data_IF_103114536354
#
_entry.id   IF_103114536354
#
_cell.length_a   1.000
_cell.length_b   1.000
_cell.length_c   1.000
_cell.angle_alpha   90.00
_cell.angle_beta   90.00
_cell.angle_gamma   90.00
#
_symmetry.space_group_name_H-M   'P 1'
#
loop_
_entity.id
_entity.type
_entity.pdbx_description
1 polymer ?
#
# COMPACT_ATOMS: atom_id res chain seq x y z
N UNK A 1 47.46 -1.00 -47.04
CA UNK A 1 47.56 0.52 -47.40
C UNK A 1 45.48 0.85 -47.87
N UNK A 2 45.32 2.18 -47.30
CA UNK A 2 44.49 3.01 -47.88
C UNK A 2 43.39 2.19 -49.34
N UNK A 3 42.64 2.82 -49.78
CA UNK A 3 41.27 3.76 -49.57
C UNK A 3 40.57 3.37 -50.63
N UNK A 4 38.92 3.23 -49.83
CA UNK A 4 38.08 4.55 -50.49
C UNK A 4 37.12 3.64 -52.37
N UNK A 5 36.31 4.15 -52.89
CA UNK A 5 35.11 4.93 -52.82
C UNK A 5 33.72 4.39 -52.84
N UNK A 6 32.80 4.61 -52.35
CA UNK A 6 31.33 3.87 -52.78
C UNK A 6 30.68 5.56 -52.97
N UNK A 7 30.05 5.27 -54.39
CA UNK A 7 29.42 5.86 -55.20
C UNK A 7 27.86 6.12 -54.90
N UNK A 8 27.18 7.46 -54.81
CA UNK A 8 25.64 7.65 -54.37
C UNK A 8 24.70 7.58 -55.58
N UNK A 9 23.70 7.02 -54.82
CA UNK A 9 22.39 7.27 -56.06
C UNK A 9 21.14 7.55 -54.84
N UNK A 10 20.56 8.94 -54.81
CA UNK A 10 19.50 9.19 -54.70
C UNK A 10 17.89 8.64 -55.10
N UNK A 11 17.08 8.91 -54.77
CA UNK A 11 15.50 9.13 -55.62
C UNK A 11 14.72 10.09 -54.41
N UNK A 12 13.55 10.94 -54.82
CA UNK A 12 12.77 12.08 -54.61
C UNK A 12 11.92 11.50 -54.36
N UNK A 13 10.80 12.32 -53.16
CA UNK A 13 9.61 13.04 -52.98
C UNK A 13 8.53 12.22 -52.93
N UNK A 14 7.72 12.34 -52.08
CA UNK A 14 6.23 13.12 -52.37
C UNK A 14 6.02 13.75 -51.17
N UNK A 15 5.62 15.20 -50.85
CA UNK A 15 4.72 15.80 -50.24
C UNK A 15 3.55 16.59 -50.59
N UNK A 16 2.58 15.94 -49.51
CA UNK A 16 0.98 16.86 -50.05
C UNK A 16 0.66 17.10 -48.51
N UNK A 17 0.74 18.39 -48.29
CA UNK A 17 -0.09 18.98 -47.38
C UNK A 17 -1.66 19.61 -47.09
N UNK A 18 -2.46 19.24 -46.40
CA UNK A 18 -3.50 20.87 -46.03
C UNK A 18 -5.09 20.32 -45.94
N UNK A 19 -5.15 20.51 -44.60
CA UNK A 19 -6.26 21.14 -44.41
C UNK A 19 -7.67 21.29 -44.89
N UNK A 20 -9.07 21.35 -43.98
CA UNK A 20 -9.88 22.57 -43.29
C UNK A 20 -10.82 21.89 -42.35
N UNK A 21 -11.41 23.15 -41.03
CA UNK A 21 -12.29 22.83 -40.13
C UNK A 21 -13.49 22.25 -40.08
N UNK A 22 -13.58 22.45 -38.47
CA UNK A 22 -14.79 23.31 -37.46
C UNK A 22 -15.74 21.76 -37.08
N UNK A 23 -15.38 21.99 -36.11
CA UNK A 23 -16.45 21.67 -34.87
C UNK A 23 -18.09 21.38 -35.09
N UNK A 24 -18.72 20.39 -35.07
CA UNK A 24 -19.73 20.51 -33.88
C UNK A 24 -20.22 19.51 -33.28
N UNK A 25 -20.54 19.62 -31.57
CA UNK A 25 -21.40 18.72 -30.73
C UNK A 25 -20.64 17.88 -30.08
N UNK A 26 -19.63 17.91 -29.09
CA UNK A 26 -19.82 16.29 -27.66
C UNK A 26 -21.11 16.29 -27.18
N UNK A 27 -21.58 15.08 -27.69
CA UNK A 27 -22.15 13.96 -26.80
C UNK A 27 -21.23 13.69 -25.80
N UNK A 28 -21.72 13.52 -24.85
CA UNK A 28 -21.11 13.33 -23.37
C UNK A 28 -21.01 11.87 -23.46
N UNK A 29 -20.17 11.13 -24.00
CA UNK A 29 -20.19 9.78 -24.12
C UNK A 29 -19.36 9.15 -22.78
N UNK A 30 -20.32 8.75 -22.05
CA UNK A 30 -20.58 7.86 -21.13
C UNK A 30 -19.87 6.24 -21.13
N UNK A 31 -18.29 6.25 -21.01
CA UNK A 31 -17.73 5.09 -20.99
C UNK A 31 -16.12 5.47 -20.21
N UNK A 32 -16.74 5.89 -19.11
CA UNK A 32 -15.55 5.19 -17.97
C UNK A 32 -15.45 4.38 -17.45
N UNK A 33 -14.63 3.23 -18.85
CA UNK A 33 -14.35 2.21 -18.23
C UNK A 33 -13.09 2.57 -17.90
N UNK A 34 -13.25 2.12 -16.38
CA UNK A 34 -12.31 1.27 -15.72
C UNK A 34 -10.40 1.32 -15.97
N UNK A 35 -9.49 1.76 -16.14
CA UNK A 35 -7.95 1.85 -15.32
C UNK A 35 -7.43 3.22 -15.66
N UNK A 36 -7.92 3.63 -14.14
CA UNK A 36 -6.82 4.62 -13.63
C UNK A 36 -6.89 3.71 -12.24
N UNK A 37 -5.44 3.47 -11.98
CA UNK A 37 -5.23 2.58 -10.90
C UNK A 37 -6.04 3.91 -9.43
N UNK A 38 -7.08 3.34 -8.82
CA UNK A 38 -7.31 3.87 -7.71
C UNK A 38 -6.21 4.20 -6.77
N UNK A 39 -5.80 5.64 -6.47
CA UNK A 39 -4.86 5.92 -5.76
C UNK A 39 -5.14 6.42 -4.38
N UNK A 40 -5.36 5.03 -3.74
CA UNK A 40 -5.61 5.08 -2.23
C UNK A 40 -4.84 6.00 -1.39
N UNK A 41 -5.65 6.93 -0.74
CA UNK A 41 -4.85 8.55 -0.53
C UNK A 41 -3.90 7.50 1.52
N UNK A 42 -3.14 8.42 1.58
CA UNK A 42 -2.52 8.21 3.02
C UNK A 42 -3.55 8.79 3.99
N UNK A 43 -3.92 9.95 3.78
CA UNK A 43 -5.35 10.21 4.76
C UNK A 43 -6.37 9.83 4.83
N UNK A 44 -7.11 8.62 3.98
CA UNK A 44 -7.80 7.80 4.10
C UNK A 44 -7.76 6.59 5.10
N UNK A 45 -6.06 5.94 5.23
CA UNK A 45 -5.68 5.51 5.66
C UNK A 45 -5.74 5.44 7.16
N UNK A 46 -5.27 6.61 7.48
CA UNK A 46 -5.09 7.17 8.77
C UNK A 46 -6.40 7.41 9.59
N UNK A 47 -7.36 8.01 8.67
CA UNK A 47 -8.90 7.69 9.08
C UNK A 47 -9.50 6.84 9.50
N UNK A 48 -8.93 5.36 9.05
CA UNK A 48 -9.42 4.13 9.32
C UNK A 48 -8.14 3.65 10.65
N UNK A 49 -7.09 3.54 10.27
CA UNK A 49 -6.30 2.72 10.76
C UNK A 49 -5.62 3.44 12.41
N UNK A 50 -5.85 4.96 12.33
CA UNK A 50 -5.35 5.94 13.26
C UNK A 50 -4.23 6.47 12.92
N UNK A 51 -3.47 7.31 13.92
CA UNK A 51 -2.36 7.91 13.58
C UNK A 51 -1.18 7.55 13.05
N UNK A 52 -0.45 7.53 11.92
CA UNK A 52 0.60 7.32 11.24
C UNK A 52 2.36 7.99 11.56
N UNK A 53 2.99 7.71 11.46
CA UNK A 53 4.27 8.00 11.50
C UNK A 53 4.99 8.32 12.94
N UNK A 54 4.46 7.25 13.93
CA UNK A 54 4.60 7.24 15.41
C UNK A 54 6.10 6.59 15.98
N UNK A 55 6.55 7.45 16.52
CA UNK A 55 7.64 6.43 17.50
C UNK A 55 7.23 5.15 18.01
N UNK A 56 7.69 4.15 17.48
CA UNK A 56 7.16 2.85 18.43
C UNK A 56 7.84 3.25 19.97
N UNK A 57 6.41 2.61 20.70
CA UNK A 57 6.86 2.68 22.36
C UNK A 57 6.36 0.99 23.07
N UNK A 58 5.08 0.85 22.62
CA UNK A 58 4.39 -0.32 23.00
C UNK A 58 3.63 -1.17 22.13
N UNK A 59 3.95 -0.84 20.60
CA UNK A 59 3.54 -1.55 19.24
C UNK A 59 4.00 -2.88 19.29
N UNK A 60 3.02 -3.56 18.50
CA UNK A 60 3.45 -5.16 18.35
C UNK A 60 4.30 -5.20 17.26
N UNK A 61 5.68 -5.53 17.01
CA UNK A 61 6.53 -5.96 16.76
C UNK A 61 7.09 -7.35 15.84
N UNK A 62 6.17 -8.46 16.86
CA UNK A 62 5.94 -9.58 16.06
C UNK A 62 5.05 -9.89 14.68
N UNK A 63 5.08 -10.90 14.65
CA UNK A 63 4.16 -12.01 13.91
C UNK A 63 3.41 -13.63 14.70
N UNK A 64 2.81 -13.98 14.62
CA UNK A 64 1.56 -13.40 14.19
C UNK A 64 0.77 -11.96 14.42
N UNK A 65 0.32 -11.33 13.76
CA UNK A 65 -0.80 -9.89 14.02
C UNK A 65 -1.94 -9.71 13.53
N UNK A 66 -2.87 -9.47 14.07
CA UNK A 66 -4.48 -8.92 13.15
C UNK A 66 -4.10 -7.48 13.17
N UNK A 67 -4.71 -7.48 12.09
CA UNK A 67 -5.06 -6.06 10.94
C UNK A 67 -6.37 -5.70 11.25
N UNK A 68 -6.65 -5.00 10.11
CA UNK A 68 -8.55 -4.51 10.27
C UNK A 68 -8.74 -4.90 9.01
N UNK A 69 -10.36 -5.22 8.54
CA UNK A 69 -10.91 -5.01 7.24
C UNK A 69 -11.46 -3.72 7.51
N UNK A 70 -11.48 -2.84 6.27
CA UNK A 70 -11.87 -1.59 5.97
C UNK A 70 -13.37 -1.82 5.71
N UNK A 71 -14.49 -1.37 6.64
CA UNK A 71 -15.73 -1.61 6.37
C UNK A 71 -16.56 -0.37 5.35
N UNK A 72 -15.76 0.61 5.00
CA UNK A 72 -16.80 2.28 4.68
C UNK A 72 -15.66 2.73 4.54
N UNK A 73 -16.30 3.91 3.36
CA UNK A 73 -15.19 5.16 3.19
C UNK A 73 -14.54 4.30 1.68
N UNK A 74 -13.56 5.40 1.04
CA UNK A 74 -12.86 5.34 -0.32
C UNK A 74 -12.04 3.91 -0.12
N UNK A 75 -11.39 3.18 0.82
CA UNK A 75 -10.68 2.23 0.90
C UNK A 75 -11.56 0.59 1.56
N UNK A 76 -12.94 0.61 1.22
CA UNK A 76 -13.82 -0.24 1.05
C UNK A 76 -13.53 -1.70 1.02
N UNK A 77 -13.96 -2.86 2.03
CA UNK A 77 -13.41 -3.92 1.49
C UNK A 77 -11.94 -4.67 0.98
N UNK A 78 -10.56 -3.29 1.55
CA UNK A 78 -9.21 -3.50 1.54
C UNK A 78 -8.58 -4.06 3.17
N UNK A 79 -7.43 -4.83 3.27
CA UNK A 79 -7.47 -5.07 4.38
C UNK A 79 -5.83 -4.10 5.06
N UNK A 80 -5.85 -3.55 5.88
CA UNK A 80 -4.92 -2.47 6.52
C UNK A 80 -4.42 -3.43 7.67
N UNK A 81 -3.01 -3.04 7.88
CA UNK A 81 -2.24 -3.02 9.12
C UNK A 81 -1.50 -1.82 9.69
N UNK A 82 -0.82 -1.67 10.98
CA UNK A 82 -0.53 -0.87 11.33
C UNK A 82 1.18 -1.47 11.83
N UNK A 83 2.20 -1.29 11.09
CA UNK A 83 3.53 -2.31 12.01
C UNK A 83 4.43 -1.50 11.83
N UNK A 84 5.71 -1.85 12.37
CA UNK A 84 7.12 -1.20 12.63
C UNK A 84 7.82 -1.38 11.15
N UNK A 85 8.15 -0.25 10.90
CA UNK A 85 9.28 -0.39 9.80
C UNK A 85 10.70 0.64 10.37
N UNK A 86 11.66 -0.21 9.64
CA UNK A 86 12.77 0.54 9.61
C UNK A 86 13.92 0.60 8.48
N UNK A 87 14.77 1.24 8.17
CA UNK A 87 15.58 1.14 7.38
C UNK A 87 16.19 -0.24 7.25
N UNK A 88 16.39 -0.92 6.20
CA UNK A 88 17.37 -2.30 5.85
C UNK A 88 18.85 -1.68 5.59
N UNK A 89 19.39 -1.16 6.52
CA UNK A 89 20.66 -1.05 6.51
C UNK A 89 21.21 -2.69 6.61
N UNK A 90 22.00 -3.00 5.16
CA UNK A 90 22.92 -4.28 5.24
C UNK A 90 23.96 -3.93 6.16
N UNK A 91 24.29 -5.28 6.94
CA UNK A 91 25.40 -5.17 7.65
C UNK A 91 26.66 -5.02 7.35
N UNK A 92 27.15 -4.76 5.52
CA UNK A 92 28.15 -4.25 5.42
C UNK A 92 28.33 -2.51 5.51
N UNK A 93 27.77 -2.07 6.34
CA UNK A 93 27.64 -0.58 6.96
C UNK A 93 28.64 -0.90 8.24
N UNK A 94 27.66 -2.17 8.60
CA UNK A 94 28.93 -1.89 10.44
C UNK A 94 30.03 -2.62 10.35
N UNK A 95 29.66 -3.17 8.97
CA UNK A 95 31.54 -4.01 9.31
C UNK A 95 32.86 -3.47 9.04
N UNK A 96 32.61 -1.78 7.97
CA UNK A 96 32.96 -0.87 7.72
C UNK A 96 33.83 0.24 9.15
N UNK A 97 32.33 0.25 9.92
CA UNK A 97 32.79 0.87 11.34
C UNK A 97 33.47 0.38 12.36
N UNK A 98 32.82 -1.14 12.72
CA UNK A 98 33.94 -2.15 13.32
C UNK A 98 35.05 -2.23 13.81
N UNK A 99 35.73 -2.29 12.20
CA UNK A 99 37.36 -2.03 11.93
C UNK A 99 37.71 -0.96 12.62
N UNK A 100 37.48 0.36 12.73
CA UNK A 100 38.53 1.08 13.24
C UNK A 100 38.55 1.62 14.98
N UNK A 101 37.76 1.23 15.46
CA UNK A 101 38.06 1.03 17.19
C UNK A 101 38.26 -0.17 18.11
N UNK A 102 39.25 -0.54 18.27
CA UNK A 102 39.56 -1.60 19.35
C UNK A 102 39.45 -0.84 20.86
N UNK A 103 38.58 -1.17 21.67
CA UNK A 103 38.48 -1.02 23.09
C UNK A 103 37.24 0.06 23.48
N UNK A 104 36.09 0.96 22.60
CA UNK A 104 35.15 1.50 23.25
C UNK A 104 34.15 0.69 23.13
N UNK A 105 33.40 0.89 24.65
CA UNK A 105 31.91 0.03 24.65
C UNK A 105 31.21 0.57 23.56
N UNK A 106 30.23 -0.57 22.67
CA UNK A 106 29.57 -0.78 22.04
C UNK A 106 28.20 -0.19 22.06
N UNK A 107 28.51 1.76 22.07
CA UNK A 107 26.61 1.95 21.96
C UNK A 107 25.99 1.74 20.84
N UNK A 108 25.63 0.00 20.98
CA UNK A 108 24.43 0.18 20.39
C UNK A 108 23.51 1.57 19.75
N UNK A 109 24.02 2.08 18.72
CA UNK A 109 22.77 2.84 18.39
C UNK A 109 21.83 2.10 18.11
N UNK A 110 20.50 2.95 18.96
CA UNK A 110 19.78 2.30 18.87
C UNK A 110 18.92 2.90 16.96
N UNK A 111 18.64 1.94 16.63
CA UNK A 111 18.14 1.91 15.35
C UNK A 111 16.32 2.24 15.14
N UNK A 112 16.76 3.56 14.16
CA UNK A 112 15.60 4.52 13.94
C UNK A 112 14.43 3.55 13.28
N UNK A 113 12.99 3.38 14.05
CA UNK A 113 12.14 3.02 13.73
C UNK A 113 11.10 3.68 13.56
N UNK A 114 10.06 3.54 12.80
CA UNK A 114 8.78 4.49 13.13
C UNK A 114 7.71 3.23 12.91
N UNK A 115 6.26 3.43 13.40
CA UNK A 115 4.76 2.88 13.01
C UNK A 115 4.54 3.59 11.85
N UNK A 116 3.94 2.43 10.65
CA UNK A 116 3.41 3.09 9.46
C UNK A 116 2.36 1.93 9.18
N UNK A 117 0.99 2.69 8.45
CA UNK A 117 0.20 2.05 8.35
C UNK A 117 -0.04 1.46 6.63
N UNK A 118 -0.10 0.37 6.59
CA UNK A 118 -0.16 -0.38 5.47
C UNK A 118 -2.06 -0.94 4.79
N UNK A 119 -1.56 -0.85 3.08
CA UNK A 119 -2.52 -1.89 3.00
C UNK A 119 -2.31 -3.07 2.56
N UNK A 120 -2.78 -4.42 2.48
CA UNK A 120 -2.26 -5.23 1.79
C UNK A 120 -3.16 -5.62 0.62
N UNK A 121 -1.73 -5.70 -0.71
CA UNK A 121 -2.53 -5.53 -1.66
C UNK A 121 -1.52 -7.02 -2.62
N UNK A 122 -2.19 -7.54 -2.57
CA UNK A 122 -1.26 -9.07 -2.92
C UNK A 122 -1.53 -9.58 -4.56
N UNK A 123 -2.54 -8.73 -5.29
CA UNK A 123 -2.61 -8.81 -6.59
C UNK A 123 -1.20 -7.30 -7.29
N UNK A 124 -0.72 -6.67 -6.69
CA UNK A 124 0.99 -6.33 -6.66
C UNK A 124 2.11 -7.26 -6.54
N UNK A 125 2.94 -7.21 -7.09
CA UNK A 125 3.95 -8.25 -7.25
C UNK A 125 4.86 -7.32 -6.31
N UNK A 126 4.97 -5.90 -6.22
CA UNK A 126 5.81 -4.86 -5.54
C UNK A 126 5.23 -4.43 -3.97
N UNK A 127 5.95 -4.40 -3.26
CA UNK A 127 5.13 -3.38 -2.00
C UNK A 127 5.82 -1.85 -2.37
N UNK A 128 4.99 -1.01 -1.85
CA UNK A 128 5.29 0.75 -2.07
C UNK A 128 5.23 0.94 -0.65
N UNK A 129 6.25 2.37 -0.29
CA UNK A 129 6.43 3.25 1.10
C UNK A 129 6.21 4.43 0.67
N UNK A 130 5.32 5.07 1.74
CA UNK A 130 4.81 6.50 1.51
C UNK A 130 6.24 7.75 1.41
N UNK A 131 6.43 8.43 1.14
CA UNK A 131 7.36 9.32 0.84
C UNK A 131 7.87 9.81 2.76
N UNK A 132 6.34 10.06 3.10
CA UNK A 132 6.53 10.48 4.67
C UNK A 132 7.21 9.56 5.46
N UNK A 133 6.87 8.21 5.45
CA UNK A 133 7.19 6.85 6.68
C UNK A 133 9.22 7.10 6.17
N UNK A 134 9.36 7.17 4.52
CA UNK A 134 10.88 7.55 4.76
C UNK A 134 11.34 8.53 5.01
N UNK A 135 10.97 10.13 5.13
CA UNK A 135 11.07 10.88 6.11
C UNK A 135 11.49 10.96 7.05
N UNK A 136 10.34 10.39 7.67
CA UNK A 136 10.37 10.17 9.18
C UNK A 136 11.66 8.87 9.88
N UNK A 137 12.26 8.14 8.78
CA UNK A 137 13.18 7.06 8.85
C UNK A 137 14.38 7.74 8.78
N UNK A 138 14.38 9.65 8.72
CA UNK A 138 15.21 10.15 8.01
C UNK A 138 16.34 9.50 7.01
N UNK A 139 15.68 8.98 5.57
CA UNK A 139 16.03 8.73 4.60
C UNK A 139 16.80 9.12 3.90
N UNK A 140 18.25 9.01 3.67
CA UNK A 140 19.26 9.88 2.49
C UNK A 140 19.13 9.57 1.20
N UNK A 141 18.34 8.91 0.76
CA UNK A 141 18.99 8.34 -0.68
C UNK A 141 17.33 8.98 -1.52
N UNK A 142 16.75 8.69 -2.75
CA UNK A 142 16.03 9.19 -3.90
C UNK A 142 14.47 9.02 -3.03
N UNK A 143 13.91 9.95 -3.41
CA UNK A 143 12.64 10.68 -3.12
C UNK A 143 11.48 9.94 -4.18
N UNK A 144 12.39 9.86 -5.84
CA UNK A 144 11.44 9.55 -6.72
C UNK A 144 10.47 9.11 -6.62
N UNK A 145 9.31 8.83 -7.30
CA UNK A 145 8.61 7.62 -7.32
C UNK A 145 9.10 6.55 -8.01
N UNK A 146 8.92 5.31 -7.26
CA UNK A 146 9.21 3.82 -8.29
C UNK A 146 10.40 3.78 -8.02
N UNK A 147 11.47 4.63 -7.65
CA UNK A 147 13.02 4.28 -6.97
C UNK A 147 12.64 3.13 -5.58
N UNK A 148 13.41 2.12 -5.94
CA UNK A 148 13.74 0.95 -5.06
C UNK A 148 14.39 1.24 -3.67
N UNK A 149 13.92 1.27 -2.33
CA UNK A 149 14.31 1.20 -1.22
C UNK A 149 14.15 -0.12 -0.26
N UNK A 150 15.44 -0.33 0.60
CA UNK A 150 15.46 -1.98 1.13
C UNK A 150 14.83 -1.54 2.86
N UNK A 151 13.79 -1.47 3.40
CA UNK A 151 13.36 -1.62 4.27
C UNK A 151 13.02 -3.01 5.22
N UNK A 152 13.45 -3.09 6.50
CA UNK A 152 12.36 -3.98 7.21
C UNK A 152 10.95 -3.58 8.33
N UNK A 153 9.79 -4.60 7.50
CA UNK A 153 8.91 -4.34 8.06
C UNK A 153 8.14 -5.33 8.92
N UNK A 154 8.20 -4.80 10.27
CA UNK A 154 7.97 -5.97 11.04
C UNK A 154 9.23 -7.29 11.24
N UNK A 155 10.05 -6.52 11.25
CA UNK A 155 11.27 -7.22 10.77
C UNK A 155 11.48 -8.19 9.71
N UNK A 156 10.83 -8.13 8.71
CA UNK A 156 10.67 -8.70 7.58
C UNK A 156 11.37 -8.10 6.36
N UNK A 157 12.63 -8.26 5.81
CA UNK A 157 13.54 -7.75 4.98
C UNK A 157 12.92 -7.74 3.44
N UNK A 158 12.46 -6.24 2.92
CA UNK A 158 11.35 -6.14 2.14
C UNK A 158 12.01 -4.70 0.67
N UNK A 159 11.90 -5.70 -0.21
CA UNK A 159 12.01 -3.88 -1.27
C UNK A 159 10.79 -3.64 -1.85
N UNK A 160 10.93 -2.14 -1.54
CA UNK A 160 9.95 -1.10 -1.88
C UNK A 160 9.91 -0.54 -2.70
N UNK A 161 8.79 0.34 -3.12
CA UNK A 161 9.07 1.33 -4.53
C UNK A 161 8.61 2.40 -3.62
N UNK A 162 9.22 3.61 -4.21
CA UNK A 162 9.00 4.94 -3.20
C UNK A 162 7.47 5.04 -3.78
N UNK A 163 6.58 5.78 -3.14
CA UNK A 163 5.34 5.83 -3.80
C UNK A 163 5.01 7.07 -4.33
N UNK A 164 4.17 7.60 -4.96
CA UNK A 164 3.58 8.87 -5.05
C UNK A 164 3.31 9.81 -3.73
N UNK A 165 3.65 11.08 -4.24
CA UNK A 165 3.81 11.84 -2.77
C UNK A 165 2.01 11.89 -2.10
N UNK A 166 1.52 11.82 -1.07
CA UNK A 166 0.40 11.77 -1.00
C UNK A 166 -0.15 10.03 -0.88
N UNK A 167 0.04 8.98 -1.22
CA UNK A 167 -0.33 7.58 -1.72
C UNK A 167 -0.07 7.06 -0.53
N UNK A 168 -0.98 5.95 -0.28
CA UNK A 168 -1.20 5.28 0.98
C UNK A 168 0.35 3.73 0.70
N UNK A 169 0.98 3.55 1.86
CA UNK A 169 2.06 2.45 1.75
C UNK A 169 1.06 1.05 1.43
N UNK A 170 1.61 0.26 0.66
CA UNK A 170 1.33 -1.33 0.44
C UNK A 170 2.07 -1.99 0.26
N UNK A 171 1.66 -3.64 0.91
CA UNK A 171 2.20 -4.61 0.92
C UNK A 171 2.12 -5.27 -0.48
N UNK A 172 2.98 -5.70 -1.11
CA UNK A 172 2.80 -6.56 -2.82
C UNK A 172 2.82 -7.81 -1.98
N UNK A 173 2.64 -8.75 -2.79
CA UNK A 173 3.12 -10.26 -3.25
C UNK A 173 4.22 -10.37 -2.45
N UNK A 174 5.18 -9.59 -2.80
CA UNK A 174 6.59 -9.93 -2.24
C UNK A 174 7.23 -10.14 -1.02
N UNK A 175 6.20 -8.93 -0.09
CA UNK A 175 6.59 -9.18 1.13
C UNK A 175 5.94 -10.33 1.77
N UNK A 176 4.91 -10.87 1.47
CA UNK A 176 4.56 -11.91 1.81
C UNK A 176 5.36 -13.29 1.75
N UNK A 177 5.85 -13.32 0.03
CA UNK A 177 6.96 -14.77 -0.04
C UNK A 177 8.20 -14.54 0.89
N UNK A 178 8.49 -12.85 0.81
CA UNK A 178 10.33 -12.79 2.24
C UNK A 178 9.87 -13.06 3.22
N UNK A 179 8.61 -12.96 4.07
CA UNK A 179 8.62 -13.41 5.22
C UNK A 179 7.87 -14.61 5.34
N UNK A 180 7.92 -15.54 4.32
CA UNK A 180 7.42 -16.64 4.48
C UNK A 180 5.90 -16.68 5.15
N UNK A 181 4.94 -15.52 4.60
CA UNK A 181 3.55 -14.67 5.47
C UNK A 181 2.40 -15.86 4.85
N UNK A 182 1.47 -16.25 4.99
CA UNK A 182 0.24 -16.93 5.03
C UNK A 182 -0.94 -15.53 5.71
N UNK A 183 -2.33 -15.55 5.46
CA UNK A 183 -3.11 -15.06 6.00
C UNK A 183 -4.18 -15.39 5.92
N UNK A 184 -4.90 -15.34 7.20
CA UNK A 184 -6.67 -15.93 7.16
C UNK A 184 -7.32 -14.56 7.68
N UNK A 185 -8.53 -15.18 7.63
CA UNK A 185 -9.37 -14.09 8.37
C UNK A 185 -9.66 -14.91 9.71
N UNK A 186 -9.73 -14.71 10.85
CA UNK A 186 -10.22 -14.95 12.07
C UNK A 186 -11.91 -14.84 11.82
N UNK A 187 -12.17 -16.17 12.41
CA UNK A 187 -14.22 -15.41 12.82
C UNK A 187 -14.10 -14.65 14.28
N UNK A 188 -13.31 -14.96 15.13
CA UNK A 188 -13.82 -14.24 16.51
C UNK A 188 -13.04 -13.39 16.53
N UNK A 189 -12.26 -12.95 16.21
CA UNK A 189 -11.55 -11.64 15.83
C UNK A 189 -12.28 -10.90 14.76
N UNK A 190 -12.71 -11.04 14.17
CA UNK A 190 -13.31 -10.76 12.93
C UNK A 190 -12.21 -9.91 12.06
N UNK A 191 -10.90 -9.86 11.53
CA UNK A 191 -9.65 -9.64 11.72
C UNK A 191 -8.92 -10.59 10.72
N UNK A 192 -8.73 -9.91 9.61
CA UNK A 192 -7.37 -10.71 8.88
C UNK A 192 -6.17 -10.73 9.99
N UNK A 193 -5.40 -11.96 10.05
CA UNK A 193 -3.88 -12.09 10.85
C UNK A 193 -3.29 -12.62 9.57
N UNK A 194 -2.08 -11.80 9.47
CA UNK A 194 -0.78 -12.59 9.54
C UNK A 194 -0.12 -13.52 10.32
N UNK A 195 0.73 -14.41 9.74
CA UNK A 195 1.46 -15.36 10.25
C UNK A 195 2.41 -15.78 9.47
N UNK A 196 3.54 -16.67 9.73
CA UNK A 196 4.23 -17.21 9.37
C UNK A 196 3.58 -19.00 8.76
N UNK A 197 3.73 -18.82 7.41
CA UNK A 197 2.98 -20.42 7.45
C UNK A 197 4.23 -21.13 6.77
N UNK A 198 4.95 -22.01 7.88
CA UNK A 198 5.52 -23.31 7.36
C UNK A 198 4.76 -24.71 7.45
N UNK A 199 5.23 -26.13 7.15
CA UNK A 199 4.69 -26.90 7.44
C UNK A 199 4.20 -27.77 8.36
N UNK A 200 5.39 -27.12 9.46
CA UNK A 200 5.45 -27.60 10.69
C UNK A 200 4.55 -26.56 11.36
N UNK A 201 4.48 -25.12 11.20
CA UNK A 201 3.71 -24.28 12.14
C UNK A 201 1.75 -24.42 11.72
N UNK A 202 0.85 -24.89 12.83
CA UNK A 202 0.01 -24.91 12.42
C UNK A 202 -0.79 -23.48 13.19
N UNK A 203 -1.98 -23.04 12.16
CA UNK A 203 -2.59 -21.88 11.92
C UNK A 203 -2.69 -21.46 14.02
N UNK A 204 -1.91 -20.20 13.89
CA UNK A 204 -2.62 -19.73 15.20
C UNK A 204 -3.57 -19.72 15.90
N UNK A 205 -4.23 -20.03 16.47
CA UNK A 205 -5.36 -20.05 17.27
C UNK A 205 -5.98 -19.18 18.40
N UNK A 206 -5.13 -18.97 19.20
CA UNK A 206 -5.41 -18.12 20.88
C UNK A 206 -3.97 -16.70 20.97
N UNK A 207 -4.90 -15.38 21.54
CA UNK A 207 -3.78 -15.09 21.79
C UNK A 207 -2.99 -13.94 20.38
N UNK A 208 -3.78 -13.73 19.10
CA UNK A 208 -3.56 -12.83 18.17
C UNK A 208 -3.55 -11.37 18.55
N UNK A 209 -2.54 -10.80 18.43
CA UNK A 209 -2.33 -9.37 19.11
C UNK A 209 -2.48 -8.60 17.55
N UNK A 210 -3.92 -7.44 17.73
CA UNK A 210 -4.30 -6.66 16.99
C UNK A 210 -2.87 -5.31 16.68
N UNK A 211 -2.40 -5.03 15.67
CA UNK A 211 -2.16 -3.84 15.48
C UNK A 211 -2.44 -2.77 15.25
N UNK A 212 -4.18 -2.41 15.28
CA UNK A 212 -5.29 -1.67 15.53
C UNK A 212 -5.99 -1.40 16.50
N UNK A 213 -5.99 -0.30 17.11
CA UNK A 213 -6.47 0.08 18.41
C UNK A 213 -8.51 0.05 18.10
N UNK A 214 -8.51 -0.90 18.09
CA UNK A 214 -10.58 -1.10 17.19
C UNK A 214 -11.57 -0.27 18.32
N UNK A 215 -11.25 0.04 19.88
CA UNK A 215 -11.81 0.50 20.75
C UNK A 215 -12.80 1.94 20.22
N UNK A 216 -12.58 2.37 18.85
CA UNK A 216 -13.26 3.53 18.04
C UNK A 216 -13.74 3.46 16.96
N UNK A 217 -13.96 2.35 16.59
CA UNK A 217 -13.89 1.81 14.88
C UNK A 217 -15.63 1.20 15.16
N UNK A 218 -15.84 0.25 16.04
CA UNK A 218 -16.83 -0.42 16.27
C UNK A 218 -18.06 0.77 16.01
N UNK A 219 -18.20 1.63 16.93
CA UNK A 219 -18.93 2.21 17.32
C UNK A 219 -19.70 3.05 16.11
N UNK A 220 -18.43 3.53 15.39
CA UNK A 220 -18.99 4.83 14.11
C UNK A 220 -19.36 3.43 12.80
N UNK A 221 -18.65 2.63 12.58
CA UNK A 221 -19.02 1.80 11.75
C UNK A 221 -20.10 0.95 11.97
N UNK A 222 -20.71 0.42 12.69
CA UNK A 222 -21.61 -0.30 13.00
C UNK A 222 -23.06 1.12 12.58
N UNK A 223 -22.97 2.00 13.47
CA UNK A 223 -23.87 3.13 12.92
C UNK A 223 -23.82 3.87 11.62
N UNK A 224 -22.76 3.52 11.03
CA UNK A 224 -23.03 4.22 9.34
C UNK A 224 -23.50 2.57 9.07
N UNK A 225 -22.78 1.49 9.05
CA UNK A 225 -23.92 0.42 8.28
C UNK A 225 -25.01 0.26 8.83
N UNK A 226 -25.64 0.17 10.01
CA UNK A 226 -27.58 -0.19 10.20
C UNK A 226 -27.89 1.53 9.36
N UNK A 227 -27.41 2.66 8.98
CA UNK A 227 -28.30 3.79 8.31
C UNK A 227 -27.97 3.33 6.95
N UNK A 228 -26.68 3.21 6.58
CA UNK A 228 -26.86 2.51 5.12
C UNK A 228 -28.13 1.66 4.60
N UNK A 229 -27.73 0.50 5.19
CA UNK A 229 -28.70 -0.83 5.42
C UNK A 229 -30.26 -0.18 5.12
N UNK A 230 -30.39 0.76 6.09
CA UNK A 230 -31.73 1.48 6.20
C UNK A 230 -32.27 2.27 4.95
N UNK A 231 -31.04 3.19 4.52
CA UNK A 231 -31.49 3.71 3.44
C UNK A 231 -31.66 2.86 2.25
N UNK A 232 -31.03 1.82 2.08
CA UNK A 232 -31.14 0.68 0.83
C UNK A 232 -32.79 0.17 1.12
N UNK A 233 -33.16 -0.03 2.36
CA UNK A 233 -34.53 -0.92 2.16
C UNK A 233 -35.64 0.11 2.09
N UNK A 234 -35.47 1.44 2.68
CA UNK A 234 -36.42 3.06 2.03
C UNK A 234 -36.19 2.94 0.23
N UNK A 235 -34.89 3.61 0.19
CA UNK A 235 -35.03 3.68 -1.44
C UNK A 235 -36.00 2.09 -2.40
N UNK A 236 -35.61 1.01 -1.75
CA UNK A 236 -36.11 0.19 -2.60
C UNK A 236 -37.65 0.03 -1.88
N UNK A 237 -38.01 0.31 -1.13
CA UNK A 237 -39.64 0.61 -0.70
C UNK A 237 -40.01 2.05 -1.08
N UNK A 238 -39.34 3.01 -1.61
CA UNK A 238 -39.72 4.17 -2.63
C UNK A 238 -39.76 3.55 -4.12
N UNK A 239 -39.17 2.67 -4.60
CA UNK A 239 -39.16 1.95 -5.99
C UNK A 239 -40.55 1.04 -5.99
N UNK A 240 -41.12 0.12 -5.20
CA UNK A 240 -42.09 -0.67 -5.37
C UNK A 240 -43.50 0.06 -5.18
N UNK A 241 -43.43 1.19 -4.75
CA UNK A 241 -44.76 2.35 -4.77
C UNK A 241 -44.91 3.03 -6.12
N UNK A 242 -44.05 2.64 -6.74
CA UNK A 242 -44.20 3.92 -8.07
C UNK A 242 -44.87 2.79 -9.08
N UNK A 243 -45.52 1.61 -8.93
CA UNK A 243 -45.96 0.72 -9.98
C UNK A 243 -47.88 0.73 -9.83
N UNK A 244 -48.10 0.86 -9.08
CA UNK A 244 -49.42 0.96 -8.92
C UNK A 244 -50.33 2.09 -9.22
N UNK A 245 -49.79 2.64 -10.65
CA UNK A 245 -50.81 3.77 -10.91
C UNK A 245 -50.82 3.78 -12.41
N UNK A 246 -51.47 2.71 -12.82
CA UNK A 246 -51.21 2.75 -13.97
C UNK A 246 -52.86 1.47 -14.82
N UNK A 247 -53.54 1.56 -14.56
CA UNK A 247 -54.91 1.21 -15.30
C UNK A 247 -55.41 2.08 -16.65
#
# INVERSE_FOLDING_TARGET
>A
MSSQEGSSFTNKKNELQSSSSTRYLSLANSSATSSSTLRHLRTDLVEVLGPDLLVPTTEISSIPCAGVRIASGNLLGLMGWRLIVELDESEEMDRSWRRKQPGKSVIQHKKLSVVSNFILDTGSAKSSVSQETLRALKYQGSYNPGTEVKLRIQGISTQCLVATLGEASRLGGQFMTSGNLTFYFDKKLNAPVLYVGDESNERPTSHIPRTVNVTGMDHRNHRKSLRDSMSSILSSLSFMKHNDSGC
#
